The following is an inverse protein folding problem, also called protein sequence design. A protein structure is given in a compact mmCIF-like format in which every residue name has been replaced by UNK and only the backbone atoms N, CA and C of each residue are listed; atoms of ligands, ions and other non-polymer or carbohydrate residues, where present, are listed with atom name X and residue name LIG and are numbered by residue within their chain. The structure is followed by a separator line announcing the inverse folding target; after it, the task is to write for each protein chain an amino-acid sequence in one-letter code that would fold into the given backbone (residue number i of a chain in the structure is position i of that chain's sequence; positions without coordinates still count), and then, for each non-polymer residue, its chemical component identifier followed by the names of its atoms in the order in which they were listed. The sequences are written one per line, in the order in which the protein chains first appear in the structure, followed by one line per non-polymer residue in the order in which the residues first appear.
data_IF_002209240993
#
_entry.id   IF_002209240993
#
_cell.length_a   1.000
_cell.length_b   1.000
_cell.length_c   1.000
_cell.angle_alpha   90.00
_cell.angle_beta   90.00
_cell.angle_gamma   90.00
#
_symmetry.space_group_name_H-M   'P 1'
#
loop_
_entity.id
_entity.type
_entity.pdbx_description
1 polymer ?
#
# COMPACT_ATOMS: atom_id res chain seq x y z
N UNK A 1 -61.75 -16.76 27.71
CA UNK A 1 -60.78 -16.48 26.82
C UNK A 1 -60.11 -15.08 27.58
N UNK A 2 -58.58 -15.18 27.98
CA UNK A 2 -58.43 -13.98 28.95
C UNK A 2 -56.93 -13.77 27.85
N UNK A 3 -56.62 -12.39 26.84
CA UNK A 3 -55.84 -12.18 26.18
C UNK A 3 -54.87 -11.34 27.05
N UNK A 4 -53.73 -12.08 27.36
CA UNK A 4 -52.70 -11.60 27.93
C UNK A 4 -52.09 -10.46 26.86
N UNK A 5 -51.57 -9.22 27.07
CA UNK A 5 -50.85 -8.23 26.12
C UNK A 5 -49.12 -8.18 26.78
N UNK A 6 -48.41 -9.01 26.10
CA UNK A 6 -47.15 -8.52 26.45
C UNK A 6 -46.76 -7.17 25.96
N UNK A 7 -46.16 -6.77 26.73
CA UNK A 7 -45.52 -5.24 26.27
C UNK A 7 -43.57 -5.35 26.36
N UNK A 8 -43.48 -5.34 25.30
CA UNK A 8 -42.09 -5.74 25.22
C UNK A 8 -41.54 -4.09 25.44
N UNK A 9 -40.68 -4.02 26.75
CA UNK A 9 -39.92 -2.69 26.69
C UNK A 9 -38.37 -2.87 26.25
N UNK A 10 -38.11 -2.17 25.44
CA UNK A 10 -36.97 -2.10 24.48
C UNK A 10 -36.08 -1.02 25.39
N UNK A 11 -35.11 -1.48 26.18
CA UNK A 11 -34.39 -0.87 27.63
C UNK A 11 -33.37 -0.32 25.84
N UNK A 12 -33.33 1.01 25.60
CA UNK A 12 -32.25 1.05 25.08
C UNK A 12 -31.28 1.68 26.34
N UNK A 13 -29.92 0.61 26.17
CA UNK A 13 -28.73 1.10 26.94
C UNK A 13 -28.13 1.81 26.38
N UNK A 14 -28.01 2.85 26.88
CA UNK A 14 -27.73 4.48 27.34
C UNK A 14 -25.89 4.07 27.92
N UNK A 15 -25.53 4.52 26.61
CA UNK A 15 -23.73 4.25 26.89
C UNK A 15 -23.36 5.89 27.33
N UNK A 16 -22.92 5.76 28.81
CA UNK A 16 -22.64 7.14 29.30
C UNK A 16 -21.23 7.39 28.12
N UNK A 17 -21.31 8.80 27.98
CA UNK A 17 -20.24 9.80 27.25
C UNK A 17 -18.97 9.18 28.40
N UNK A 18 -18.08 7.88 28.18
CA UNK A 18 -17.05 8.18 28.74
C UNK A 18 -15.74 8.90 27.76
N UNK A 19 -15.52 10.12 28.54
CA UNK A 19 -14.56 10.70 28.47
C UNK A 19 -13.13 10.13 27.81
N UNK A 20 -12.91 10.92 26.53
CA UNK A 20 -11.56 10.62 26.18
C UNK A 20 -11.24 9.25 25.88
N UNK A 21 -11.20 8.78 24.77
CA UNK A 21 -10.89 7.55 24.38
C UNK A 21 -8.90 7.40 24.10
N UNK A 22 -9.10 6.27 24.79
CA UNK A 22 -7.32 6.10 25.24
C UNK A 22 -6.50 5.03 23.65
N UNK A 23 -6.33 4.96 22.82
CA UNK A 23 -5.48 4.47 21.89
C UNK A 23 -4.15 4.17 22.06
N UNK A 24 -3.82 3.23 21.21
CA UNK A 24 -2.80 2.64 20.81
C UNK A 24 -2.86 1.26 20.04
N UNK A 25 -1.43 0.97 19.20
CA UNK A 25 -1.49 -0.09 18.51
C UNK A 25 -1.90 -0.41 16.83
N UNK A 26 -2.78 -1.30 16.42
CA UNK A 26 -2.81 -1.42 15.43
C UNK A 26 -4.74 -0.96 15.28
N UNK A 27 -5.29 -0.01 14.79
CA UNK A 27 -6.52 0.73 15.21
C UNK A 27 -7.74 0.63 13.61
N UNK A 28 -7.26 0.48 12.38
CA UNK A 28 -7.56 0.28 11.72
C UNK A 28 -7.63 -0.96 11.24
N UNK A 29 -8.68 -1.39 10.35
CA UNK A 29 -9.03 -2.76 9.49
C UNK A 29 -9.24 -2.69 8.49
N UNK A 30 -8.65 -3.38 7.32
CA UNK A 30 -8.33 -3.08 5.40
C UNK A 30 -9.08 -4.20 4.75
N UNK A 31 -9.78 -4.19 3.95
CA UNK A 31 -10.63 -4.98 3.46
C UNK A 31 -10.19 -4.70 1.78
N UNK A 32 -10.76 -6.08 1.31
CA UNK A 32 -9.78 -5.90 -0.42
C UNK A 32 -10.97 -5.79 -0.96
N UNK A 33 -10.67 -4.58 -2.09
CA UNK A 33 -11.82 -4.56 -2.89
C UNK A 33 -11.82 -5.47 -3.85
N UNK A 34 -12.82 -6.02 -4.34
CA UNK A 34 -12.96 -7.06 -5.12
C UNK A 34 -13.82 -6.73 -6.58
N UNK A 35 -14.36 -5.73 -6.88
CA UNK A 35 -15.37 -5.00 -7.63
C UNK A 35 -15.99 -4.01 -7.51
N UNK A 36 -15.95 -3.19 -8.66
CA UNK A 36 -17.05 -2.01 -8.51
C UNK A 36 -18.28 -2.22 -8.81
N UNK A 37 -19.20 -1.76 -7.91
CA UNK A 37 -20.49 -1.58 -8.29
C UNK A 37 -21.76 -0.40 -8.19
N UNK A 38 -21.88 0.36 -9.45
CA UNK A 38 -21.73 1.81 -9.87
C UNK A 38 -23.59 1.70 -9.35
N UNK A 39 -24.14 0.09 -9.91
CA UNK A 39 -25.75 0.68 -9.56
C UNK A 39 -26.19 0.25 -8.53
N UNK A 40 -25.21 0.09 -7.29
CA UNK A 40 -25.32 0.48 -5.74
C UNK A 40 -24.58 1.40 -5.23
N UNK A 41 -23.79 1.96 -5.91
CA UNK A 41 -22.63 3.36 -5.18
C UNK A 41 -22.06 2.62 -4.50
N UNK A 42 -21.42 1.12 -5.21
CA UNK A 42 -20.80 0.42 -3.68
C UNK A 42 -19.72 -0.55 -4.22
N UNK A 43 -18.71 -0.86 -3.29
CA UNK A 43 -17.79 -1.39 -3.66
C UNK A 43 -18.07 -2.99 -2.92
N UNK A 44 -17.67 -3.93 -3.82
CA UNK A 44 -17.88 -5.42 -3.25
C UNK A 44 -16.36 -5.47 -2.74
N UNK A 45 -16.28 -6.26 -1.41
CA UNK A 45 -14.74 -6.17 -0.33
C UNK A 45 -15.10 -7.84 -0.24
N UNK A 46 -13.54 -8.39 -0.05
CA UNK A 46 -13.42 -9.60 0.22
C UNK A 46 -14.07 -10.45 1.57
N UNK A 47 -14.05 -9.61 2.81
CA UNK A 47 -15.34 -9.76 3.93
C UNK A 47 -15.36 -8.71 4.09
N UNK A 48 -16.61 -9.00 5.20
CA UNK A 48 -17.18 -7.26 5.88
C UNK A 48 -17.47 -7.00 7.09
N UNK A 49 -16.76 -8.31 7.82
CA UNK A 49 -16.48 -8.86 8.81
C UNK A 49 -15.31 -7.32 9.46
N UNK A 50 -16.91 -6.79 10.92
CA UNK A 50 -16.17 -5.70 11.56
C UNK A 50 -16.34 -4.47 10.67
N UNK A 51 -16.81 -4.36 9.82
CA UNK A 51 -17.74 -2.88 9.27
C UNK A 51 -19.39 -3.36 9.66
N UNK A 52 -19.55 -1.72 10.06
CA UNK A 52 -20.86 -1.35 10.13
C UNK A 52 -21.45 -0.32 9.32
N UNK A 53 -22.64 -0.16 9.54
CA UNK A 53 -23.50 1.09 8.69
C UNK A 53 -22.81 2.13 9.76
N UNK A 54 -22.45 3.40 9.05
CA UNK A 54 -22.38 4.62 9.54
C UNK A 54 -20.81 4.85 9.68
N UNK A 55 -19.89 4.15 9.49
CA UNK A 55 -18.92 3.73 9.70
C UNK A 55 -18.05 4.56 8.57
N UNK A 56 -16.75 5.35 9.05
CA UNK A 56 -16.27 6.13 8.41
C UNK A 56 -15.02 4.99 7.76
N UNK A 57 -15.13 5.45 6.44
CA UNK A 57 -14.03 4.19 5.71
C UNK A 57 -13.18 5.51 4.27
N UNK A 58 -12.12 4.76 4.72
CA UNK A 58 -11.30 5.22 3.07
C UNK A 58 -11.11 4.61 1.70
N UNK A 59 -11.15 4.76 1.16
CA UNK A 59 -10.78 4.39 -0.27
C UNK A 59 -9.65 4.49 -0.99
N UNK A 60 -8.61 3.51 -0.86
CA UNK A 60 -7.49 4.38 -1.65
C UNK A 60 -6.89 2.86 -2.52
N UNK A 61 -6.19 3.23 -4.00
CA UNK A 61 -5.87 2.61 -4.79
C UNK A 61 -4.59 2.77 -4.56
N UNK A 62 -3.58 1.38 -4.17
CA UNK A 62 -2.44 1.47 -3.81
C UNK A 62 -1.23 1.12 -5.45
N UNK A 63 -1.85 0.52 -6.25
CA UNK A 63 -1.00 0.21 -7.62
C UNK A 63 -1.63 0.55 -8.83
N UNK A 64 -1.27 0.79 -9.69
CA UNK A 64 -1.88 0.85 -11.21
C UNK A 64 -1.26 1.39 -12.22
N UNK A 65 -0.49 2.34 -11.39
CA UNK A 65 0.74 2.41 -12.74
C UNK A 65 1.15 1.88 -13.62
N UNK A 66 1.52 2.25 -15.03
CA UNK A 66 2.33 1.77 -16.14
C UNK A 66 3.55 2.50 -15.91
N UNK A 67 4.75 1.36 -16.88
CA UNK A 67 6.27 1.68 -16.81
C UNK A 67 6.86 1.57 -18.17
N UNK A 68 7.90 1.89 -18.27
CA UNK A 68 8.52 1.59 -19.55
C UNK A 68 8.90 0.31 -18.95
N UNK A 69 9.07 -0.44 -20.24
CA UNK A 69 9.23 -1.96 -19.92
C UNK A 69 10.97 -2.69 -20.50
N UNK A 70 11.14 -1.64 -21.46
CA UNK A 70 12.29 -1.65 -22.25
C UNK A 70 13.72 -2.24 -21.38
N UNK A 71 14.63 -2.76 -21.51
CA UNK A 71 15.88 -3.02 -21.18
C UNK A 71 16.82 -2.19 -21.33
N UNK A 72 16.57 -0.71 -20.50
CA UNK A 72 17.07 0.30 -21.19
C UNK A 72 17.06 1.38 -20.06
N UNK A 73 17.98 2.78 -19.80
CA UNK A 73 17.73 3.53 -18.86
C UNK A 73 16.12 3.65 -18.31
N UNK A 74 15.11 3.95 -19.23
CA UNK A 74 13.86 4.01 -19.01
C UNK A 74 13.54 3.43 -18.34
N UNK A 75 13.61 2.29 -17.82
CA UNK A 75 13.20 1.02 -17.16
C UNK A 75 12.26 1.49 -15.92
N UNK A 76 11.07 0.95 -15.49
CA UNK A 76 10.53 1.76 -14.61
C UNK A 76 10.22 3.13 -14.26
N UNK A 77 10.35 3.85 -15.33
CA UNK A 77 10.19 5.09 -15.59
C UNK A 77 8.43 5.21 -15.69
N UNK A 78 7.42 6.18 -15.10
CA UNK A 78 6.23 5.87 -15.47
C UNK A 78 5.81 6.53 -16.32
N UNK A 79 4.81 5.69 -17.35
CA UNK A 79 4.41 5.81 -18.69
C UNK A 79 2.85 6.39 -18.18
N UNK A 80 2.34 5.67 -17.47
CA UNK A 80 1.06 6.11 -17.01
C UNK A 80 0.85 6.15 -15.61
N UNK A 81 0.48 6.83 -14.97
CA UNK A 81 0.10 6.73 -13.37
C UNK A 81 -1.15 6.07 -13.06
N UNK A 82 -2.06 5.66 -13.65
CA UNK A 82 -3.46 5.38 -13.75
C UNK A 82 -4.08 5.75 -12.70
N UNK A 83 -4.77 4.91 -11.75
CA UNK A 83 -5.40 5.08 -10.98
C UNK A 83 -4.74 4.49 -9.68
N UNK A 84 -3.08 4.63 -9.28
CA UNK A 84 -2.52 4.65 -8.08
C UNK A 84 -2.04 5.91 -7.53
N UNK A 85 -2.59 5.93 -6.21
CA UNK A 85 -2.74 7.20 -5.55
C UNK A 85 -3.84 7.35 -5.46
N UNK A 86 -5.18 7.41 -6.13
CA UNK A 86 -6.44 8.25 -5.99
C UNK A 86 -6.82 7.23 -4.63
N UNK A 87 -7.48 8.51 -3.80
CA UNK A 87 -8.04 8.16 -2.88
C UNK A 87 -9.51 9.31 -2.10
N UNK A 88 -10.16 8.56 -1.45
CA UNK A 88 -11.29 9.47 -0.65
C UNK A 88 -11.95 8.74 0.46
N UNK A 89 -12.50 9.71 1.17
CA UNK A 89 -13.13 8.77 2.13
C UNK A 89 -14.97 9.01 2.12
N UNK A 90 -15.15 8.01 2.74
CA UNK A 90 -17.00 7.53 2.58
C UNK A 90 -17.58 7.45 3.34
N UNK A 91 -18.96 7.34 4.05
CA UNK A 91 -19.52 6.77 4.91
C UNK A 91 -20.31 5.51 4.62
N UNK A 92 -20.15 4.42 5.45
CA UNK A 92 -21.53 3.44 4.90
C UNK A 92 -22.83 3.14 5.20
N UNK A 93 -23.62 3.33 4.05
CA UNK A 93 -24.66 3.68 4.52
C UNK A 93 -25.53 2.20 4.76
N UNK A 94 -25.39 1.22 3.89
CA UNK A 94 -25.76 0.13 4.05
C UNK A 94 -24.85 -1.76 3.35
N UNK A 95 -25.19 -2.03 3.18
CA UNK A 95 -24.77 -3.41 2.51
C UNK A 95 -25.90 -4.63 1.90
N UNK A 96 -25.41 -5.04 0.73
CA UNK A 96 -26.15 -6.33 0.02
C UNK A 96 -25.12 -7.38 -0.14
N UNK A 97 -25.43 -8.41 0.44
CA UNK A 97 -24.17 -9.16 0.35
C UNK A 97 -23.16 -8.96 1.24
N UNK A 98 -21.89 -9.04 0.57
CA UNK A 98 -20.18 -8.75 0.23
C UNK A 98 -19.99 -7.15 -0.11
N UNK A 99 -21.64 -6.79 -0.93
CA UNK A 99 -21.27 -5.22 -1.35
C UNK A 99 -21.29 -4.02 -0.31
N UNK A 100 -20.47 -3.15 0.42
CA UNK A 100 -20.26 -2.10 1.03
C UNK A 100 -20.76 -1.01 0.18
N UNK A 101 -22.25 -0.31 0.23
CA UNK A 101 -23.15 0.98 0.00
C UNK A 101 -22.64 2.23 0.63
N UNK A 102 -21.95 2.85 -0.19
CA UNK A 102 -21.69 4.14 0.31
C UNK A 102 -23.37 5.63 0.23
N UNK A 103 -23.32 6.45 1.24
CA UNK A 103 -24.06 6.99 1.57
C UNK A 103 -24.17 8.38 0.42
N UNK A 104 -22.88 8.71 -0.03
CA UNK A 104 -22.55 9.41 -1.23
C UNK A 104 -21.68 8.46 -2.40
N UNK A 105 -21.88 9.46 -3.60
CA UNK A 105 -21.40 8.86 -4.82
C UNK A 105 -20.08 8.84 -4.54
N UNK A 106 -18.89 8.01 -5.26
CA UNK A 106 -17.39 8.07 -5.23
C UNK A 106 -17.44 9.15 -6.11
N UNK A 107 -16.60 10.29 -5.88
CA UNK A 107 -16.09 10.85 -6.77
C UNK A 107 -15.06 10.16 -7.59
N UNK A 108 -13.59 9.71 -7.35
CA UNK A 108 -13.03 8.89 -8.08
C UNK A 108 -13.25 7.08 -8.73
N UNK A 109 -13.09 7.51 -10.20
CA UNK A 109 -13.11 5.71 -10.68
C UNK A 109 -11.84 4.95 -10.03
N UNK A 110 -12.17 3.81 -9.72
CA UNK A 110 -11.39 2.75 -9.07
C UNK A 110 -11.16 1.64 -9.91
N UNK A 111 -9.96 1.09 -10.31
CA UNK A 111 -9.66 -0.34 -10.90
C UNK A 111 -9.32 -1.55 -10.15
N UNK A 112 -10.22 -1.73 -9.75
CA UNK A 112 -10.22 -3.13 -8.60
C UNK A 112 -9.83 -4.40 -9.56
N UNK A 113 -9.08 -4.07 -10.74
CA UNK A 113 -8.14 -5.26 -11.42
C UNK A 113 -6.74 -5.30 -10.53
N UNK A 114 -6.78 -3.95 -9.79
CA UNK A 114 -5.68 -3.31 -9.35
C UNK A 114 -5.47 -3.49 -7.66
N UNK A 115 -4.54 -2.57 -7.09
CA UNK A 115 -4.83 -3.09 -5.70
C UNK A 115 -5.28 -1.93 -4.89
N UNK A 116 -6.87 -2.17 -4.59
CA UNK A 116 -7.22 -1.24 -4.45
C UNK A 116 -8.18 -1.56 -2.73
N UNK A 117 -7.80 -0.60 -1.74
CA UNK A 117 -8.18 -0.94 -0.33
C UNK A 117 -9.33 -0.38 0.52
N UNK A 118 -10.08 -1.17 1.09
CA UNK A 118 -11.35 -0.42 1.76
C UNK A 118 -10.50 -0.36 3.47
N UNK A 119 -10.43 1.11 3.93
CA UNK A 119 -9.96 1.08 5.40
C UNK A 119 -10.89 1.63 6.70
N UNK A 120 -10.92 0.60 7.47
CA UNK A 120 -12.20 1.57 8.54
C UNK A 120 -11.69 2.38 9.01
N UNK A 121 -12.34 3.74 9.33
CA UNK A 121 -11.31 4.50 10.04
C UNK A 121 -11.96 4.83 11.15
N UNK A 122 -11.57 4.58 12.51
CA UNK A 122 -12.14 5.09 13.93
C UNK A 122 -12.11 6.37 14.26
N UNK A 123 -13.59 6.98 13.99
CA UNK A 123 -13.89 8.69 14.09
C UNK A 123 -14.52 8.36 15.69
N UNK A 124 -13.60 9.47 16.60
CA UNK A 124 -14.11 9.78 17.93
C UNK A 124 -14.39 11.34 18.24
N UNK A 125 -14.70 11.44 19.65
CA UNK A 125 -15.07 13.03 19.83
C UNK A 125 -13.66 13.32 20.31
N UNK A 126 -13.06 13.50 21.38
CA UNK A 126 -11.92 13.49 21.88
C UNK A 126 -10.87 11.98 22.25
N UNK A 127 -10.09 12.06 21.67
CA UNK A 127 -8.87 10.86 21.46
C UNK A 127 -7.51 11.09 22.29
N UNK A 128 -6.89 10.29 23.15
CA UNK A 128 -5.60 10.45 23.37
C UNK A 128 -4.90 9.35 22.88
N UNK A 129 -3.71 9.29 22.15
CA UNK A 129 -2.84 8.23 21.90
C UNK A 129 -1.87 8.40 23.00
N UNK A 130 -2.24 7.12 23.83
CA UNK A 130 -1.22 6.89 24.80
C UNK A 130 -0.18 5.59 24.78
N UNK A 131 -0.21 5.23 23.67
CA UNK A 131 1.14 3.92 23.05
C UNK A 131 1.20 4.32 21.41
N UNK A 132 2.66 3.70 21.03
CA UNK A 132 2.39 3.70 19.74
C UNK A 132 1.67 3.51 18.74
N UNK A 133 0.86 4.29 17.84
CA UNK A 133 0.36 3.85 16.44
C UNK A 133 0.53 3.40 15.56
N UNK A 134 0.32 2.02 15.19
CA UNK A 134 0.94 1.13 14.21
C UNK A 134 -0.13 1.48 12.96
N UNK A 135 0.30 1.36 11.79
CA UNK A 135 -0.14 0.29 10.25
C UNK A 135 0.23 -1.22 10.76
N UNK A 136 -0.96 -1.83 9.87
CA UNK A 136 -0.71 -3.26 9.81
C UNK A 136 0.17 -3.46 8.64
N UNK A 137 1.51 -4.03 8.80
CA UNK A 137 2.71 -4.09 7.32
C UNK A 137 1.51 -4.47 6.11
N UNK A 138 2.05 -4.06 5.07
CA UNK A 138 1.44 -4.03 3.67
C UNK A 138 1.48 -5.53 3.30
N UNK A 139 0.61 -6.42 2.85
CA UNK A 139 0.22 -7.97 2.23
C UNK A 139 0.29 -8.19 1.29
N UNK A 140 0.91 -8.06 0.30
CA UNK A 140 1.12 -8.48 -0.92
C UNK A 140 0.10 -9.73 -1.62
N UNK A 141 -0.77 -10.48 -0.88
CA UNK A 141 -0.93 -11.31 -0.65
C UNK A 141 -2.93 -11.04 -0.35
N UNK A 142 -3.08 -9.87 0.19
CA UNK A 142 -4.47 -9.37 0.46
C UNK A 142 -4.47 -7.68 -0.04
N UNK A 143 -3.38 -7.49 -0.74
CA UNK A 143 -3.54 -6.45 -1.23
C UNK A 143 -3.87 -5.00 -0.43
N UNK A 144 -3.59 -5.04 0.79
CA UNK A 144 -4.18 -4.21 1.87
C UNK A 144 -2.81 -4.29 3.01
N UNK A 145 -3.19 -3.13 3.91
CA UNK A 145 -2.26 -2.39 4.93
C UNK A 145 -1.59 -0.94 4.59
N UNK A 146 -0.83 -0.82 5.32
CA UNK A 146 0.20 0.20 5.08
C UNK A 146 -0.01 2.00 5.70
N UNK A 147 -1.41 1.92 6.21
CA UNK A 147 -1.99 2.95 6.54
C UNK A 147 -2.18 3.31 8.01
N UNK A 148 -2.13 4.57 8.82
CA UNK A 148 -2.71 4.70 9.78
C UNK A 148 -3.59 5.81 10.07
N UNK A 149 -4.77 5.34 9.81
CA UNK A 149 -6.00 6.44 9.86
C UNK A 149 -7.16 7.06 10.78
N UNK A 150 -6.74 7.76 11.11
CA UNK A 150 -8.15 8.27 12.87
C UNK A 150 -8.68 9.49 12.31
N UNK A 151 -9.77 10.11 12.92
CA UNK A 151 -10.41 10.74 12.86
C UNK A 151 -11.33 11.33 14.23
N UNK A 152 -10.97 12.59 14.78
CA UNK A 152 -12.02 13.51 15.87
C UNK A 152 -12.89 14.62 15.10
N UNK A 153 -14.03 14.45 16.00
CA UNK A 153 -14.52 15.72 15.70
C UNK A 153 -14.39 16.97 16.64
N UNK A 154 -13.59 16.97 17.57
CA UNK A 154 -13.20 17.32 18.93
C UNK A 154 -10.89 17.27 19.14
N UNK A 155 -10.60 16.55 19.70
CA UNK A 155 -8.96 16.97 19.52
C UNK A 155 -9.00 15.57 19.62
N UNK A 156 -7.28 15.35 19.43
CA UNK A 156 -6.29 13.94 19.18
C UNK A 156 -5.31 15.05 19.85
N UNK A 157 -4.86 13.83 21.15
CA UNK A 157 -3.44 14.26 21.65
C UNK A 157 -2.88 13.18 21.65
N UNK A 158 -1.37 14.02 21.02
CA UNK A 158 -0.45 12.48 20.99
C UNK A 158 0.22 12.79 22.21
N UNK A 159 0.10 11.88 22.45
CA UNK A 159 1.27 11.64 24.34
C UNK A 159 2.53 10.12 23.85
N UNK A 160 1.99 9.65 22.53
CA UNK A 160 3.09 8.67 21.97
C UNK A 160 2.83 8.98 20.25
N UNK A 161 4.37 8.24 19.59
CA UNK A 161 4.44 8.25 18.51
C UNK A 161 3.03 7.91 17.60
N UNK A 162 3.44 8.03 16.10
CA UNK A 162 2.72 7.15 14.99
C UNK A 162 3.83 6.79 14.50
N UNK A 163 3.59 5.75 14.37
CA UNK A 163 4.88 4.89 13.74
C UNK A 163 4.58 3.75 13.03
N UNK A 164 4.72 3.77 11.30
CA UNK A 164 4.55 3.09 10.31
C UNK A 164 5.61 2.86 9.36
N UNK A 165 6.99 2.81 10.12
CA UNK A 165 7.68 1.92 9.49
C UNK A 165 8.09 0.65 9.69
N UNK A 166 8.52 0.35 8.36
CA UNK A 166 8.22 -1.20 7.12
C UNK A 166 6.72 -1.58 7.02
N UNK A 167 5.68 -0.86 7.10
CA UNK A 167 4.44 -1.05 6.64
C UNK A 167 4.14 -0.88 5.64
N UNK A 168 4.97 0.01 4.99
CA UNK A 168 5.04 -0.23 3.04
C UNK A 168 5.22 -0.96 2.30
N UNK A 169 5.10 -0.65 1.10
CA UNK A 169 5.63 -1.47 -0.02
C UNK A 169 7.18 -2.24 0.21
N UNK A 170 6.95 -4.17 0.03
CA UNK A 170 8.06 -4.80 0.48
C UNK A 170 9.27 -4.34 -0.18
N UNK A 171 10.44 -4.14 0.61
CA UNK A 171 11.39 -4.29 -0.29
C UNK A 171 11.82 -5.51 -1.05
N UNK A 172 13.34 -5.65 -1.94
CA UNK A 172 13.50 -6.44 -2.68
C UNK A 172 13.77 -8.00 -2.07
N UNK A 173 13.61 -8.84 -2.15
CA UNK A 173 14.01 -10.32 -1.46
C UNK A 173 15.38 -10.19 -1.53
N UNK A 174 16.70 -10.66 -0.18
CA UNK A 174 17.26 -10.86 -0.34
C UNK A 174 17.79 -12.59 -0.74
N UNK A 175 18.80 -12.36 -1.91
CA UNK A 175 18.70 -13.83 -2.82
C UNK A 175 20.34 -14.13 -2.58
N UNK A 176 20.65 -14.98 -1.66
CA UNK A 176 22.03 -15.41 -1.61
C UNK A 176 23.09 -16.33 -2.88
N UNK A 177 23.79 -15.80 -3.19
CA UNK A 177 24.29 -16.19 -3.83
C UNK A 177 25.91 -16.91 -4.11
N UNK A 178 26.41 -18.33 -3.82
CA UNK A 178 27.20 -18.95 -3.56
C UNK A 178 28.80 -18.71 -4.86
N UNK A 179 28.25 -18.00 -5.81
CA UNK A 179 28.87 -17.50 -7.26
C UNK A 179 29.05 -16.45 -7.52
N UNK A 180 29.84 -15.85 -8.04
CA UNK A 180 30.21 -14.23 -8.54
C UNK A 180 30.63 -14.49 -10.54
N UNK A 181 29.89 -13.53 -11.09
CA UNK A 181 29.91 -13.37 -12.21
C UNK A 181 31.57 -12.46 -12.19
N UNK A 182 32.72 -12.91 -13.56
CA UNK A 182 33.79 -12.11 -13.54
C UNK A 182 33.34 -10.59 -14.21
N UNK A 183 33.01 -10.35 -15.06
CA UNK A 183 31.94 -9.74 -15.66
C UNK A 183 30.58 -9.59 -15.54
N UNK A 184 29.56 -8.43 -15.50
CA UNK A 184 28.45 -8.15 -15.19
C UNK A 184 27.56 -7.32 -16.27
N UNK A 185 26.82 -7.75 -16.98
CA UNK A 185 25.67 -6.82 -17.95
C UNK A 185 25.14 -5.99 -17.54
N UNK A 186 24.61 -4.38 -18.04
CA UNK A 186 24.14 -3.71 -17.24
C UNK A 186 22.86 -3.38 -17.81
N UNK A 187 22.37 -4.77 -17.80
CA UNK A 187 20.81 -4.94 -18.00
C UNK A 187 20.28 -4.46 -16.87
N UNK A 188 18.68 -3.40 -17.07
CA UNK A 188 17.68 -3.22 -15.75
C UNK A 188 16.53 -4.22 -15.07
N UNK A 189 16.70 -5.22 -16.32
CA UNK A 189 15.81 -6.40 -15.69
C UNK A 189 16.46 -7.73 -16.70
N UNK A 190 16.80 -8.79 -16.22
CA UNK A 190 17.09 -10.18 -16.70
C UNK A 190 16.60 -10.33 -17.62
N UNK A 191 17.21 -10.59 -19.13
CA UNK A 191 16.81 -11.23 -19.97
C UNK A 191 16.56 -12.81 -19.98
N UNK A 192 17.40 -13.25 -19.30
CA UNK A 192 17.75 -14.65 -18.84
C UNK A 192 15.85 -15.11 -18.63
N UNK A 193 15.31 -16.67 -19.24
CA UNK A 193 13.92 -16.83 -18.92
C UNK A 193 14.05 -18.08 -17.97
N UNK A 194 15.01 -18.35 -17.17
CA UNK A 194 15.48 -19.27 -15.99
C UNK A 194 15.50 -18.62 -15.05
N UNK A 195 14.73 -18.78 -13.89
CA UNK A 195 14.39 -18.32 -12.27
C UNK A 195 15.43 -18.79 -11.53
N UNK A 196 17.06 -18.75 -12.06
CA UNK A 196 17.80 -19.96 -11.03
C UNK A 196 19.17 -19.31 -11.71
N UNK A 197 19.30 -18.48 -12.82
CA UNK A 197 20.52 -17.86 -13.01
C UNK A 197 20.97 -16.91 -11.89
N UNK A 198 22.49 -17.16 -11.78
CA UNK A 198 23.42 -15.97 -10.88
C UNK A 198 23.28 -14.68 -11.46
N UNK A 199 22.75 -14.57 -12.99
CA UNK A 199 22.98 -13.56 -13.99
C UNK A 199 21.76 -12.72 -13.55
N UNK A 200 20.87 -13.12 -12.87
CA UNK A 200 19.43 -12.27 -12.56
C UNK A 200 19.48 -10.98 -12.13
N UNK A 201 20.02 -10.83 -11.24
CA UNK A 201 20.66 -9.76 -10.18
C UNK A 201 19.71 -10.64 -9.23
N UNK A 202 19.60 -9.35 -8.26
CA UNK A 202 18.60 -9.58 -7.22
C UNK A 202 17.35 -9.20 -7.09
N UNK A 203 16.19 -9.48 -6.29
CA UNK A 203 14.86 -9.03 -6.61
C UNK A 203 14.77 -7.58 -6.46
N UNK A 204 14.01 -6.51 -7.00
CA UNK A 204 13.45 -5.24 -6.83
C UNK A 204 12.52 -5.21 -6.03
N UNK A 205 12.91 -4.27 -5.45
CA UNK A 205 11.25 -3.35 -4.16
C UNK A 205 9.92 -3.24 -5.11
N UNK A 206 8.82 -4.01 -4.49
CA UNK A 206 7.64 -3.17 -4.71
C UNK A 206 7.16 -1.77 -5.07
N UNK A 207 6.55 -1.59 -5.54
CA UNK A 207 6.17 0.15 -5.81
C UNK A 207 4.73 0.33 -6.45
N UNK A 208 4.15 1.17 -7.21
CA UNK A 208 2.83 1.55 -7.91
C UNK A 208 2.62 1.03 -8.50
N UNK A 209 3.70 -0.06 -9.27
CA UNK A 209 3.34 -0.64 -10.33
C UNK A 209 2.78 -2.13 -9.87
N UNK A 210 2.34 -2.80 -10.46
CA UNK A 210 2.81 -4.55 -10.10
C UNK A 210 3.85 -4.98 -10.59
N UNK A 211 4.18 -5.95 -9.73
CA UNK A 211 5.65 -6.82 -10.03
C UNK A 211 5.69 -7.38 -11.57
N UNK A 212 6.34 -6.82 -12.35
CA UNK A 212 6.20 -7.98 -13.84
C UNK A 212 7.09 -8.77 -14.23
N UNK A 213 6.17 -9.79 -14.06
CA UNK A 213 6.70 -11.13 -14.25
C UNK A 213 7.87 -11.39 -15.39
N UNK A 214 8.97 -12.00 -14.79
CA UNK A 214 10.22 -12.50 -15.37
C UNK A 214 10.89 -10.97 -15.50
N UNK A 215 10.54 -9.86 -14.67
CA UNK A 215 11.26 -8.67 -14.74
C UNK A 215 11.55 -8.24 -13.48
N UNK A 216 11.53 -8.94 -12.47
CA UNK A 216 11.75 -8.88 -10.89
C UNK A 216 13.24 -8.65 -10.09
N UNK A 217 14.15 -9.12 -10.79
CA UNK A 217 15.52 -9.36 -10.80
C UNK A 217 16.24 -7.79 -11.77
N UNK A 218 17.20 -7.91 -11.00
CA UNK A 218 18.15 -6.83 -11.66
C UNK A 218 17.97 -5.15 -11.05
N UNK A 219 19.22 -4.35 -11.84
CA UNK A 219 19.22 -3.19 -11.14
C UNK A 219 18.09 -2.54 -11.67
N UNK A 220 17.36 -2.13 -12.30
CA UNK A 220 15.92 -1.68 -13.47
C UNK A 220 15.80 -0.89 -11.45
N UNK A 221 14.74 0.00 -11.86
CA UNK A 221 13.77 0.22 -10.36
C UNK A 221 12.09 -0.40 -11.17
N UNK A 222 11.44 -0.19 -9.99
CA UNK A 222 9.87 -0.44 -10.33
C UNK A 222 9.19 0.49 -9.99
N UNK A 223 8.89 1.68 -10.47
CA UNK A 223 7.77 3.05 -10.35
C UNK A 223 9.41 3.27 -8.77
N UNK A 224 8.57 3.71 -7.82
CA UNK A 224 9.62 3.61 -6.79
C UNK A 224 9.85 2.44 -5.94
N UNK A 225 9.82 1.26 -6.33
CA UNK A 225 10.61 0.17 -5.52
C UNK A 225 11.82 0.37 -6.14
N UNK A 226 12.85 0.39 -5.48
CA UNK A 226 14.56 0.09 -5.91
C UNK A 226 15.04 -1.02 -6.66
N UNK A 227 16.00 -0.74 -7.43
CA UNK A 227 16.14 -2.07 -8.08
C UNK A 227 17.14 -2.97 -7.12
N UNK A 228 17.30 -4.10 -7.73
CA UNK A 228 18.50 -4.90 -7.17
C UNK A 228 19.77 -5.11 -6.65
N UNK A 229 20.43 -4.62 -8.10
CA UNK A 229 21.35 -4.91 -8.93
C UNK A 229 21.53 -6.26 -9.79
N UNK A 230 22.99 -6.23 -10.17
CA UNK A 230 23.12 -7.27 -11.40
C UNK A 230 24.10 -7.97 -10.88
N UNK A 231 25.00 -8.14 -9.79
CA UNK A 231 26.28 -9.10 -9.50
C UNK A 231 26.48 -9.14 -8.02
N UNK A 232 27.14 -10.20 -7.78
CA UNK A 232 27.34 -10.47 -6.56
C UNK A 232 27.93 -9.32 -5.14
N UNK A 233 27.50 -9.02 -4.30
CA UNK A 233 27.73 -7.89 -3.53
C UNK A 233 27.30 -6.62 -4.16
N UNK A 234 26.69 -6.17 -4.96
CA UNK A 234 26.24 -4.42 -5.82
C UNK A 234 25.18 -4.54 -4.59
N UNK A 235 25.00 -3.34 -4.22
CA UNK A 235 23.81 -2.82 -3.40
C UNK A 235 22.92 -2.88 -3.97
N UNK A 236 21.65 -3.45 -3.23
CA UNK A 236 20.50 -2.74 -3.80
C UNK A 236 20.02 -1.26 -4.04
N UNK A 237 19.27 -0.91 -4.80
CA UNK A 237 18.55 0.88 -4.42
C UNK A 237 17.65 0.83 -3.47
N UNK A 238 17.35 1.88 -2.75
CA UNK A 238 16.33 2.24 -1.80
C UNK A 238 15.21 2.50 -2.62
N UNK A 239 14.11 2.12 -1.94
CA UNK A 239 12.83 2.90 -2.59
C UNK A 239 12.65 4.23 -2.34
N UNK A 240 11.73 5.04 -3.09
CA UNK A 240 11.63 6.29 -3.36
C UNK A 240 9.69 6.75 -2.68
N UNK A 241 9.52 7.73 -2.14
CA UNK A 241 8.23 8.11 -2.39
C UNK A 241 8.32 9.67 -2.73
N UNK A 242 8.15 10.87 -2.02
CA UNK A 242 8.25 11.79 -2.05
C UNK A 242 9.24 12.39 -2.46
N UNK A 243 10.28 11.65 -2.23
CA UNK A 243 11.75 11.57 -2.73
C UNK A 243 12.92 10.33 -3.23
N UNK A 244 13.21 10.47 -4.04
CA UNK A 244 13.79 9.56 -4.82
C UNK A 244 14.73 8.72 -3.84
N UNK A 245 14.86 7.22 -4.05
CA UNK A 245 15.59 6.49 -3.45
C UNK A 245 17.09 6.58 -3.44
N UNK A 246 17.72 6.01 -2.67
CA UNK A 246 19.09 5.98 -3.22
C UNK A 246 19.78 5.00 -4.17
N UNK A 247 20.70 5.25 -4.67
CA UNK A 247 21.49 4.03 -5.79
C UNK A 247 22.06 3.10 -4.38
N UNK A 248 22.45 2.01 -4.74
CA UNK A 248 23.08 1.02 -4.15
C UNK A 248 24.66 1.18 -4.81
N UNK A 249 25.25 0.58 -3.39
CA UNK A 249 26.82 0.38 -3.62
C UNK A 249 27.11 -0.45 -4.38
N UNK A 250 28.79 -0.03 -5.59
CA UNK A 250 29.16 -0.84 -6.17
C UNK A 250 30.27 -2.29 -4.76
N UNK A 251 30.30 -2.76 -5.89
CA UNK A 251 31.46 -4.56 -5.41
C UNK A 251 32.75 -4.31 -5.49
N UNK A 252 33.62 -4.10 -4.76
CA UNK A 252 35.07 -3.87 -4.69
C UNK A 252 35.83 -5.27 -4.34
N UNK A 253 36.11 -5.86 -4.83
CA UNK A 253 36.99 -7.33 -4.57
C UNK A 253 37.48 -7.79 -5.47
N UNK A 254 39.11 -8.77 -5.40
CA UNK A 254 40.30 -9.00 -6.42
C UNK A 254 38.94 -10.13 -7.28
N UNK A 255 37.91 -10.89 -6.96
CA UNK A 255 37.35 -11.74 -7.84
C UNK A 255 35.86 -11.41 -8.92
N UNK A 256 35.42 -10.40 -7.85
CA UNK A 256 33.83 -10.12 -8.09
C UNK A 256 33.54 -8.70 -7.64
N UNK A 257 34.03 -8.08 -8.70
CA UNK A 257 33.96 -6.58 -8.59
C UNK A 257 32.32 -6.27 -9.74
N UNK A 258 32.11 -5.57 -9.21
CA UNK A 258 30.54 -4.93 -9.83
C UNK A 258 29.70 -3.57 -9.91
N UNK A 259 30.24 -3.41 -11.17
CA UNK A 259 29.69 -1.82 -11.10
C UNK A 259 28.40 -1.63 -11.72
N UNK A 260 27.24 -2.71 -11.73
CA UNK A 260 25.80 -2.28 -11.75
C UNK A 260 25.37 -2.28 -10.58
N UNK A 261 24.94 -1.18 -9.63
CA UNK A 261 24.16 -1.47 -8.36
C UNK A 261 22.76 -1.81 -8.42
N UNK A 262 21.75 -1.64 -8.18
CA UNK A 262 20.49 -0.90 -7.53
C UNK A 262 20.46 0.38 -7.99
N UNK A 263 19.38 0.94 -9.03
CA UNK A 263 18.70 1.92 -9.31
C UNK A 263 18.02 2.05 -8.59
N UNK A 264 18.03 3.58 -7.27
CA UNK A 264 17.19 3.90 -6.21
C UNK A 264 15.67 4.17 -7.07
N UNK A 265 14.76 4.25 -6.42
CA UNK A 265 13.20 4.29 -6.76
C UNK A 265 13.24 5.33 -6.68
N UNK A 266 11.92 5.86 -7.94
CA UNK A 266 11.39 7.49 -8.12
C UNK A 266 10.81 7.69 -7.27
N UNK A 267 10.76 9.36 -7.25
CA UNK A 267 10.11 10.10 -6.39
C UNK A 267 8.62 9.98 -6.95
N UNK A 268 7.86 10.14 -6.31
CA UNK A 268 6.51 10.52 -6.64
C UNK A 268 5.60 11.77 -6.61
N UNK A 269 6.82 12.54 -5.95
CA UNK A 269 6.22 14.06 -5.67
C UNK A 269 5.79 14.75 -6.58
N UNK A 270 5.68 14.51 -8.07
CA UNK A 270 5.54 14.98 -9.06
C UNK A 270 3.94 14.44 -9.43
N UNK A 271 3.78 13.19 -9.10
CA UNK A 271 1.99 12.91 -9.20
C UNK A 271 1.41 12.97 -7.62
N UNK A 272 2.02 13.51 -6.54
CA UNK A 272 1.34 12.97 -5.41
C UNK A 272 0.23 14.74 -5.20
N UNK A 273 0.38 14.61 -3.78
CA UNK A 273 -0.89 16.01 -3.63
C UNK A 273 -0.89 17.13 -4.27
N UNK A 274 -1.57 17.37 -5.04
CA UNK A 274 -1.16 19.12 -5.11
C UNK A 274 -2.65 19.03 -5.52
N UNK A 275 -3.51 20.44 -5.83
CA UNK A 275 -4.56 20.97 -6.18
C UNK A 275 -5.11 20.09 -7.55
N UNK A 276 -4.56 19.69 -8.68
CA UNK A 276 -4.65 19.17 -9.45
C UNK A 276 -5.13 17.61 -9.40
N UNK A 277 -3.86 16.97 -8.81
CA UNK A 277 -3.81 15.44 -8.96
C UNK A 277 -4.31 14.75 -7.78
N UNK A 278 -4.54 15.04 -6.57
CA UNK A 278 -5.26 14.45 -5.32
C UNK A 278 -4.37 13.45 -5.32
N UNK A 279 -3.13 12.79 -5.12
CA UNK A 279 -3.28 11.64 -4.96
C UNK A 279 -2.39 11.49 -3.52
N UNK A 280 -2.20 10.18 -2.98
CA UNK A 280 -1.18 9.73 -2.28
C UNK A 280 -0.99 8.51 -2.64
N UNK A 281 0.59 8.14 -1.86
CA UNK A 281 1.69 6.49 -1.97
C UNK A 281 1.93 6.71 -1.39
N UNK A 282 1.61 5.40 -0.72
CA UNK A 282 2.53 4.26 0.16
C UNK A 282 3.78 4.18 -0.47
N UNK A 283 4.96 4.38 0.26
CA UNK A 283 6.54 4.02 0.68
C UNK A 283 6.62 2.92 0.42
#
# INVERSE_FOLDING_TARGET
MKLIRYMLIFLASYKPLSSDAQIFGVVNSYFKVTDVVPSYNGLRVSDISGLNVNDRVLIIQMKGAAIDESNSSAFGSITNIGQAGLYEFATICGFLNDTVIFERELKNIYDYTKAVQLVRVPVYTDVTITGTLQAQPWSTTNETGGIVAIAATGAITLNASINADSAGFRGGTLHTFTTCALTSSAYYYSPSTTTSSWQNGIYKGEGINYTISSKEGGRGKQTNGGGGGNNHNTGGGGGGNYGSGGNGGNSTGYSCSGSNPGIGGLSLSAYGYSAASNKIFMG
#
